data_IF_774671160208
#
_entry.id   IF_774671160208
#
_cell.length_a   1.000
_cell.length_b   1.000
_cell.length_c   1.000
_cell.angle_alpha   90.00
_cell.angle_beta   90.00
_cell.angle_gamma   90.00
#
_symmetry.space_group_name_H-M   'P 1'
#
loop_
_entity.id
_entity.type
_entity.pdbx_description
1 polymer ?
#
# COMPACT_ATOMS: atom_id res chain seq x y z
N UNK A 1 39.41 -9.88 -11.32
CA UNK A 1 37.51 -10.31 -10.71
C UNK A 1 37.77 -9.40 -9.83
N UNK A 2 36.65 -8.43 -10.00
CA UNK A 2 36.15 -7.37 -9.64
C UNK A 2 35.40 -7.29 -8.52
N UNK A 3 35.88 -6.46 -7.49
CA UNK A 3 35.57 -6.29 -5.87
C UNK A 3 34.71 -5.31 -5.53
N UNK A 4 33.70 -4.68 -7.04
CA UNK A 4 32.52 -3.59 -6.38
C UNK A 4 31.64 -4.12 -7.14
N UNK A 5 30.62 -4.86 -6.40
CA UNK A 5 29.30 -4.82 -6.50
C UNK A 5 28.87 -5.68 -4.96
N UNK A 6 29.62 -5.56 -4.08
CA UNK A 6 28.43 -5.96 -3.10
C UNK A 6 27.83 -4.70 -2.44
N UNK A 7 26.66 -4.88 -2.85
CA UNK A 7 25.25 -3.44 -2.30
C UNK A 7 25.60 -3.84 -0.72
N UNK A 8 26.01 -2.65 -0.03
CA UNK A 8 26.39 -2.12 1.34
C UNK A 8 25.59 -2.69 2.60
N UNK A 9 26.09 -3.16 3.32
CA UNK A 9 24.93 -4.33 4.46
C UNK A 9 24.37 -3.34 5.12
N UNK A 10 23.08 -3.55 5.35
CA UNK A 10 22.52 -2.72 6.40
C UNK A 10 23.06 -2.66 7.91
N UNK A 11 22.68 -1.36 7.95
CA UNK A 11 22.79 -1.22 9.55
C UNK A 11 22.56 -2.12 10.23
N UNK A 12 23.19 -2.69 11.60
CA UNK A 12 23.14 -3.73 12.60
C UNK A 12 21.64 -2.71 13.36
N UNK A 13 21.21 -2.25 13.61
CA UNK A 13 20.11 -1.59 14.16
C UNK A 13 18.89 -1.67 13.62
N UNK A 14 18.90 -1.76 12.22
CA UNK A 14 17.77 -1.76 11.15
C UNK A 14 17.70 -3.37 10.92
N UNK A 15 18.98 -4.50 10.88
CA UNK A 15 18.66 -5.78 10.87
C UNK A 15 17.93 -6.19 12.07
N UNK A 16 18.30 -5.80 13.95
CA UNK A 16 17.79 -5.96 14.78
C UNK A 16 16.41 -5.65 14.48
N UNK A 17 15.58 -4.54 13.80
CA UNK A 17 14.26 -4.72 13.73
C UNK A 17 13.90 -5.78 13.11
N UNK A 18 14.51 -6.03 11.87
CA UNK A 18 13.73 -7.11 11.27
C UNK A 18 13.31 -8.41 12.20
N UNK A 19 14.35 -8.50 12.26
CA UNK A 19 14.48 -9.83 13.28
C UNK A 19 13.44 -10.14 14.16
N UNK A 20 12.86 -8.96 14.87
CA UNK A 20 12.16 -8.81 15.95
C UNK A 20 10.87 -8.89 15.29
N UNK A 21 10.21 -8.47 14.09
CA UNK A 21 9.47 -8.02 13.37
C UNK A 21 9.30 -9.56 12.66
N UNK A 22 9.93 -10.21 12.39
CA UNK A 22 9.99 -11.58 12.02
C UNK A 22 9.51 -12.42 13.01
N UNK A 23 9.93 -12.40 14.23
CA UNK A 23 9.61 -13.34 15.22
C UNK A 23 8.38 -13.21 15.58
N UNK A 24 7.74 -11.59 15.66
CA UNK A 24 6.33 -11.64 15.18
C UNK A 24 5.33 -12.41 14.82
N UNK A 25 5.86 -12.14 13.36
CA UNK A 25 5.32 -12.29 12.39
C UNK A 25 4.95 -13.89 12.63
N UNK A 26 5.90 -14.78 12.55
CA UNK A 26 6.33 -16.32 12.70
C UNK A 26 5.61 -17.16 13.98
N UNK A 27 5.16 -16.12 15.23
CA UNK A 27 4.40 -16.03 16.11
C UNK A 27 2.86 -16.33 15.79
N UNK A 28 2.69 -15.09 15.21
CA UNK A 28 1.20 -15.09 14.72
C UNK A 28 0.54 -16.07 13.86
N UNK A 29 1.06 -15.86 12.68
CA UNK A 29 1.13 -17.32 11.70
C UNK A 29 0.65 -18.64 12.22
N UNK A 30 1.45 -18.68 13.38
CA UNK A 30 1.28 -20.21 14.07
C UNK A 30 -0.07 -20.33 15.17
N UNK A 31 -0.80 -19.02 15.12
CA UNK A 31 -1.24 -19.01 15.70
C UNK A 31 -3.12 -18.77 15.63
N UNK A 32 -3.53 -19.08 13.82
CA UNK A 32 -4.49 -18.82 13.48
C UNK A 32 -5.40 -20.08 13.98
N UNK A 33 -6.56 -19.85 14.61
CA UNK A 33 -7.83 -20.64 14.72
C UNK A 33 -8.46 -20.10 13.15
N UNK A 34 -9.41 -21.30 12.58
CA UNK A 34 -9.66 -21.27 10.85
C UNK A 34 -11.10 -19.60 11.63
N UNK A 35 -10.73 -18.53 10.24
CA UNK A 35 -11.45 -17.69 10.72
C UNK A 35 -12.02 -17.28 9.33
N UNK A 36 -13.83 -17.92 10.52
CA UNK A 36 -15.02 -18.32 9.53
C UNK A 36 -15.63 -17.39 9.91
N UNK A 37 -15.37 -16.65 11.38
CA UNK A 37 -16.63 -15.15 11.61
C UNK A 37 -16.10 -14.01 12.11
N UNK A 38 -16.96 -13.02 10.93
CA UNK A 38 -16.59 -11.90 10.48
C UNK A 38 -16.96 -11.10 11.68
N UNK A 39 -16.08 -10.94 12.72
CA UNK A 39 -16.15 -9.48 13.53
C UNK A 39 -14.97 -8.28 13.18
N UNK A 40 -14.68 -7.11 12.90
CA UNK A 40 -14.38 -6.40 12.54
C UNK A 40 -13.45 -5.89 13.66
N UNK A 41 -12.71 -6.11 14.37
CA UNK A 41 -11.84 -5.26 15.37
C UNK A 41 -10.79 -4.71 14.16
N UNK A 42 -11.22 -3.28 15.18
CA UNK A 42 -10.35 -1.72 14.45
C UNK A 42 -8.60 -2.10 14.60
N UNK A 43 -8.79 -3.47 15.16
CA UNK A 43 -6.59 -3.62 14.91
C UNK A 43 -6.17 -4.43 14.01
N UNK A 44 -6.92 -5.10 12.84
CA UNK A 44 -6.74 -5.55 11.77
C UNK A 44 -6.44 -4.87 10.29
N UNK A 45 -5.46 -4.24 10.05
CA UNK A 45 -4.98 -4.23 8.10
C UNK A 45 -5.25 -5.81 7.72
N UNK A 46 -6.86 -5.48 7.58
CA UNK A 46 -7.49 -6.98 6.79
C UNK A 46 -6.66 -8.35 6.55
N UNK A 47 -5.35 -8.21 6.31
CA UNK A 47 -4.59 -9.46 5.70
C UNK A 47 -3.28 -9.15 6.59
N UNK A 48 -2.81 -8.66 7.41
CA UNK A 48 -1.51 -8.34 8.54
C UNK A 48 -2.17 -9.12 9.76
N UNK A 49 -0.63 -10.15 9.94
CA UNK A 49 -0.40 -10.94 11.40
C UNK A 49 -0.56 -10.07 12.33
N UNK A 50 -0.21 -8.47 12.35
CA UNK A 50 0.40 -8.04 13.07
C UNK A 50 -0.50 -6.66 13.66
N UNK A 51 -0.65 -5.92 14.98
CA UNK A 51 -1.24 -4.98 14.87
C UNK A 51 -0.59 -3.91 14.53
N UNK A 52 -1.04 -2.12 14.01
CA UNK A 52 0.16 -0.87 14.03
C UNK A 52 0.81 -0.47 14.88
N UNK A 53 0.45 -0.77 16.06
CA UNK A 53 1.38 -0.53 17.08
C UNK A 53 2.33 -1.61 17.55
N UNK A 54 2.19 -2.79 17.10
CA UNK A 54 3.06 -3.27 17.37
C UNK A 54 4.47 -3.35 16.15
N UNK A 55 4.35 -3.00 15.26
CA UNK A 55 4.51 -2.44 13.61
C UNK A 55 5.05 -1.26 14.32
N UNK A 56 4.78 -0.20 14.98
CA UNK A 56 5.11 1.17 15.13
C UNK A 56 6.32 1.05 16.71
N UNK A 57 5.86 0.17 17.54
CA UNK A 57 7.25 -0.19 18.36
C UNK A 57 8.41 -0.66 18.08
N UNK A 58 8.23 -1.97 17.03
CA UNK A 58 9.77 -2.09 16.42
C UNK A 58 9.93 -1.03 15.54
N UNK A 59 9.45 -0.90 14.57
CA UNK A 59 10.16 -0.20 13.24
C UNK A 59 10.01 1.68 13.47
N UNK A 60 9.74 2.24 14.63
CA UNK A 60 9.84 3.39 15.08
C UNK A 60 9.58 4.05 13.75
N UNK A 61 8.23 4.56 13.45
CA UNK A 61 8.42 5.47 11.99
C UNK A 61 8.07 7.16 12.41
N UNK A 62 9.11 7.22 11.23
CA UNK A 62 8.74 8.77 11.41
C UNK A 62 7.64 9.33 10.67
N UNK A 63 7.13 10.58 11.49
CA UNK A 63 6.33 11.47 10.35
C UNK A 63 7.02 11.49 9.07
N UNK A 64 6.39 11.14 8.19
CA UNK A 64 6.53 11.37 6.63
C UNK A 64 6.20 12.39 6.04
N UNK A 65 6.50 13.68 5.34
CA UNK A 65 5.87 14.43 5.05
C UNK A 65 6.67 14.39 3.59
N UNK A 66 5.75 13.95 2.38
CA UNK A 66 6.08 14.32 1.30
C UNK A 66 5.74 15.77 0.27
N UNK A 67 7.08 16.23 -0.35
CA UNK A 67 6.73 17.19 -0.88
C UNK A 67 5.91 17.64 -2.03
N UNK A 68 4.80 18.22 -2.34
CA UNK A 68 3.40 18.17 -2.84
C UNK A 68 4.68 19.01 -4.27
N UNK A 69 3.59 18.45 -5.69
CA UNK A 69 3.54 19.34 -6.73
C UNK A 69 2.22 19.89 -7.35
N UNK A 70 2.30 20.68 -7.72
CA UNK A 70 1.11 21.08 -8.43
C UNK A 70 0.65 20.38 -9.64
N UNK A 71 -0.49 19.94 -9.74
CA UNK A 71 -1.03 19.32 -10.80
C UNK A 71 -1.45 20.38 -12.20
N UNK A 72 -1.42 20.27 -12.86
CA UNK A 72 -1.84 21.41 -13.80
C UNK A 72 -3.52 21.23 -13.65
N UNK A 73 -3.83 22.31 -13.51
CA UNK A 73 -5.71 22.61 -14.02
C UNK A 73 -6.11 21.94 -15.20
N UNK A 74 -5.97 21.40 -16.27
CA UNK A 74 -6.88 20.93 -17.25
C UNK A 74 -6.58 19.26 -16.87
N UNK A 75 -5.95 18.75 -16.17
CA UNK A 75 -5.63 17.24 -15.71
C UNK A 75 -6.83 17.45 -14.50
N UNK A 76 -6.82 18.32 -13.46
CA UNK A 76 -7.97 18.30 -12.72
C UNK A 76 -9.46 18.27 -13.03
N UNK A 77 -9.40 19.45 -14.56
CA UNK A 77 -10.58 19.74 -14.70
C UNK A 77 -10.84 18.04 -15.43
N UNK A 78 -10.44 17.47 -16.16
CA UNK A 78 -10.00 16.34 -16.81
C UNK A 78 -10.64 15.22 -16.15
N UNK A 79 -9.67 15.34 -14.78
CA UNK A 79 -10.36 14.10 -13.70
C UNK A 79 -11.89 14.33 -13.10
N UNK A 80 -11.85 15.60 -12.99
CA UNK A 80 -13.31 16.21 -12.28
C UNK A 80 -14.26 15.79 -13.53
N UNK A 81 -14.41 15.88 -14.59
CA UNK A 81 -15.41 15.58 -15.28
C UNK A 81 -15.65 14.15 -15.42
N UNK A 82 -14.41 13.28 -15.59
CA UNK A 82 -14.71 11.94 -15.57
C UNK A 82 -15.67 11.91 -14.17
N UNK A 83 -15.12 12.24 -13.21
CA UNK A 83 -15.99 12.14 -11.31
C UNK A 83 -17.35 12.04 -12.18
N UNK A 84 -17.38 13.22 -12.27
CA UNK A 84 -19.32 13.68 -12.72
C UNK A 84 -19.55 12.50 -13.29
N UNK A 85 -19.04 11.75 -14.48
CA UNK A 85 -19.62 11.24 -15.11
C UNK A 85 -20.04 9.96 -14.45
N UNK A 86 -18.91 9.50 -13.52
CA UNK A 86 -19.35 8.19 -12.81
C UNK A 86 -20.27 8.51 -12.00
N UNK A 87 -20.48 9.41 -10.93
CA UNK A 87 -21.01 9.81 -9.63
C UNK A 87 -22.53 9.73 -10.75
N UNK A 88 -22.65 10.09 -11.58
CA UNK A 88 -24.46 10.27 -12.33
C UNK A 88 -24.94 9.10 -12.76
N UNK A 89 -23.93 7.94 -12.99
CA UNK A 89 -24.21 6.87 -13.44
C UNK A 89 -24.51 5.61 -12.22
N UNK A 90 -23.74 6.18 -11.43
CA UNK A 90 -23.67 5.08 -9.95
C UNK A 90 -24.75 5.51 -8.74
N UNK A 91 -24.70 6.92 -8.60
CA UNK A 91 -25.06 7.86 -7.82
C UNK A 91 -23.89 7.54 -6.72
N UNK A 92 -24.29 8.44 -5.59
CA UNK A 92 -23.77 8.62 -4.37
C UNK A 92 -23.02 7.73 -3.87
N UNK A 93 -21.72 7.04 -3.88
CA UNK A 93 -21.16 6.37 -3.07
C UNK A 93 -20.55 6.54 -1.73
N UNK A 94 -20.94 6.64 -0.52
CA UNK A 94 -20.33 6.91 0.61
C UNK A 94 -20.54 5.69 1.60
N UNK A 95 -20.41 4.37 1.54
CA UNK A 95 -20.87 3.50 2.22
C UNK A 95 -20.36 2.12 2.04
N UNK A 96 -19.22 1.44 2.67
CA UNK A 96 -19.17 0.32 2.15
C UNK A 96 -18.66 -0.49 1.33
N UNK A 97 -17.72 -1.76 1.25
CA UNK A 97 -17.06 -2.58 0.56
C UNK A 97 -17.74 -2.98 -0.71
N UNK A 98 -18.03 -1.47 -1.43
CA UNK A 98 -18.47 -1.40 -3.10
C UNK A 98 -17.75 -1.58 -4.01
N UNK A 99 -17.40 -2.27 -4.22
CA UNK A 99 -16.67 -2.56 -5.34
C UNK A 99 -16.22 -1.10 -6.24
N UNK A 100 -17.41 -0.74 -6.94
CA UNK A 100 -17.51 0.69 -7.51
C UNK A 100 -16.63 1.60 -6.92
N UNK A 101 -16.01 1.54 -5.45
CA UNK A 101 -15.08 2.55 -5.44
C UNK A 101 -13.96 2.78 -6.02
N UNK A 102 -13.42 1.59 -6.41
CA UNK A 102 -12.37 1.31 -7.34
C UNK A 102 -12.65 2.34 -8.92
N UNK A 103 -13.78 2.19 -9.60
CA UNK A 103 -14.11 3.48 -10.52
C UNK A 103 -13.91 4.76 -10.75
N UNK A 104 -13.76 5.40 -9.20
CA UNK A 104 -13.58 6.69 -8.42
C UNK A 104 -11.90 6.78 -8.13
N UNK A 105 -11.13 6.01 -7.48
CA UNK A 105 -9.85 5.27 -7.13
C UNK A 105 -8.73 5.31 -8.01
N UNK A 106 -8.88 4.22 -9.46
CA UNK A 106 -8.35 4.25 -10.69
C UNK A 106 -7.80 5.47 -11.61
N UNK A 107 -8.61 6.57 -11.56
CA UNK A 107 -8.73 7.33 -11.97
C UNK A 107 -7.85 8.40 -11.78
N UNK A 108 -7.93 8.99 -10.53
CA UNK A 108 -6.90 9.42 -9.46
C UNK A 108 -5.67 9.09 -9.51
N UNK A 109 -5.45 7.31 -9.04
CA UNK A 109 -4.13 6.96 -9.27
C UNK A 109 -3.54 7.22 -10.83
N UNK A 110 -4.78 6.88 -11.82
CA UNK A 110 -3.54 7.33 -13.56
C UNK A 110 -3.83 8.38 -13.99
N UNK A 111 -4.36 9.75 -13.52
CA UNK A 111 -3.91 11.02 -13.58
C UNK A 111 -2.22 11.11 -12.36
N UNK A 112 -2.13 10.55 -11.73
CA UNK A 112 -0.89 10.31 -10.59
C UNK A 112 0.35 9.92 -11.85
N UNK A 113 -0.19 8.50 -12.43
CA UNK A 113 0.92 7.58 -12.92
C UNK A 113 1.08 8.44 -13.96
N UNK A 114 0.26 9.27 -14.76
CA UNK A 114 0.75 10.38 -16.27
C UNK A 114 1.74 11.13 -15.73
N UNK A 115 1.83 11.76 -14.48
CA UNK A 115 2.62 12.40 -14.43
C UNK A 115 4.07 12.07 -14.71
N UNK A 116 4.23 10.64 -14.73
CA UNK A 116 5.98 9.57 -14.81
C UNK A 116 6.02 10.00 -16.66
N UNK A 117 5.50 10.31 -17.79
CA UNK A 117 5.47 10.38 -19.13
C UNK A 117 5.36 8.67 -19.63
N UNK A 118 4.51 7.89 -18.80
CA UNK A 118 4.25 6.19 -18.94
C UNK A 118 5.20 5.26 -18.16
N UNK A 119 6.55 5.86 -17.60
CA UNK A 119 7.13 5.45 -17.25
C UNK A 119 6.41 4.72 -15.21
N UNK A 120 5.75 5.04 -14.76
CA UNK A 120 4.83 4.71 -13.30
C UNK A 120 3.39 3.47 -14.12
N UNK A 121 3.78 2.47 -13.49
CA UNK A 121 2.43 1.75 -13.88
C UNK A 121 1.47 1.40 -12.81
N UNK A 122 0.25 1.06 -12.72
CA UNK A 122 -0.45 0.28 -11.85
C UNK A 122 -0.91 -0.89 -11.96
N UNK A 123 -0.45 -1.51 -11.27
CA UNK A 123 -0.98 -3.02 -11.12
C UNK A 123 -2.70 -3.07 -9.92
N UNK A 124 -3.39 -3.88 -10.59
CA UNK A 124 -4.60 -3.97 -9.53
C UNK A 124 -4.42 -5.34 -8.80
N UNK A 125 -4.64 -5.54 -7.64
CA UNK A 125 -4.86 -6.55 -6.59
C UNK A 125 -3.40 -7.22 -6.31
N UNK A 126 -2.51 -6.63 -5.99
CA UNK A 126 -1.31 -7.11 -5.80
C UNK A 126 -0.30 -7.13 -4.50
N UNK A 127 0.26 -8.72 -4.46
CA UNK A 127 0.60 -9.01 -3.55
C UNK A 127 2.47 -8.75 -3.13
N UNK A 128 3.11 -7.85 -2.10
CA UNK A 128 4.26 -7.76 -1.96
C UNK A 128 4.60 -8.42 -1.23
N UNK A 129 5.48 -9.45 -1.21
CA UNK A 129 6.47 -9.91 -0.34
C UNK A 129 7.51 -9.54 0.30
N UNK A 130 7.65 -9.52 1.22
CA UNK A 130 9.21 -8.76 1.77
C UNK A 130 10.00 -9.68 1.63
N UNK A 131 11.26 -9.04 1.25
CA UNK A 131 12.55 -9.90 1.01
C UNK A 131 13.26 -10.02 2.59
N UNK A 132 13.59 -9.16 3.50
CA UNK A 132 14.05 -9.21 4.96
C UNK A 132 13.02 -9.54 5.87
N UNK A 133 12.02 -9.29 5.56
CA UNK A 133 10.77 -8.71 6.62
C UNK A 133 9.95 -9.99 5.99
N UNK A 134 9.30 -11.41 6.35
CA UNK A 134 8.80 -12.75 5.93
C UNK A 134 7.09 -12.28 6.11
N UNK A 135 6.60 -11.34 5.72
CA UNK A 135 5.57 -10.58 5.71
C UNK A 135 5.26 -10.85 4.36
N UNK A 136 3.90 -11.22 4.05
CA UNK A 136 2.97 -10.93 2.28
C UNK A 136 2.18 -9.44 2.76
N UNK A 137 2.08 -8.82 2.15
CA UNK A 137 1.26 -7.87 2.24
C UNK A 137 0.53 -7.26 1.11
N UNK A 138 -1.27 -7.43 0.98
CA UNK A 138 -2.22 -7.69 -0.14
C UNK A 138 -2.69 -6.52 -0.20
N UNK A 139 -2.95 -5.94 -1.61
CA UNK A 139 -3.12 -3.95 -1.96
C UNK A 139 -4.05 -4.28 -2.92
N UNK A 140 -5.05 -3.29 -2.91
CA UNK A 140 -5.71 -2.92 -3.85
C UNK A 140 -5.08 -2.76 -5.11
N UNK A 141 -4.38 -1.52 -4.60
CA UNK A 141 -3.25 -0.97 -5.89
C UNK A 141 -2.11 -1.12 -6.03
N UNK A 142 -1.11 -1.30 -6.53
CA UNK A 142 0.16 -0.69 -6.43
C UNK A 142 0.83 -0.01 -7.67
N UNK A 143 1.23 1.54 -7.43
CA UNK A 143 1.91 2.25 -8.16
C UNK A 143 3.62 1.49 -8.43
N UNK A 144 3.75 1.08 -9.56
CA UNK A 144 5.40 1.06 -9.78
C UNK A 144 6.41 1.84 -10.46
N UNK A 145 7.09 2.45 -10.39
CA UNK A 145 8.22 3.21 -11.30
C UNK A 145 9.89 2.82 -10.69
N UNK A 146 10.48 1.66 -11.74
CA UNK A 146 11.51 1.35 -11.59
C UNK A 146 11.75 0.33 -10.32
N UNK A 147 12.43 1.35 -9.36
CA UNK A 147 12.05 0.17 -7.69
C UNK A 147 11.51 0.55 -7.04
N UNK A 148 11.08 2.13 -6.99
CA UNK A 148 10.08 2.50 -6.28
C UNK A 148 9.03 1.85 -6.36
N UNK A 149 7.85 1.85 -5.29
CA UNK A 149 6.49 1.37 -4.81
C UNK A 149 5.53 2.12 -4.34
N UNK A 150 4.31 2.47 -4.23
CA UNK A 150 3.50 2.77 -3.45
C UNK A 150 2.09 2.00 -3.36
N UNK A 151 2.20 1.33 -2.57
CA UNK A 151 1.12 0.13 -2.11
C UNK A 151 -0.10 1.22 -1.87
N UNK A 152 -1.47 0.79 -2.14
CA UNK A 152 -2.95 1.26 -1.61
C UNK A 152 -3.63 0.29 -1.17
N UNK A 153 -3.91 1.04 0.23
CA UNK A 153 -4.91 -0.66 0.80
C UNK A 153 -6.05 0.52 0.85
N UNK A 154 -7.45 0.07 0.75
CA UNK A 154 -8.84 0.81 -0.06
C UNK A 154 -8.76 0.33 1.86
N UNK A 155 -9.46 1.43 2.82
CA UNK A 155 -10.14 1.08 4.38
C UNK A 155 -11.51 0.58 3.97
N UNK A 156 -11.60 -0.93 4.46
CA UNK A 156 -13.03 -1.28 4.48
C UNK A 156 -14.04 -0.93 5.55
#
# INVERSE_FOLDING_TARGET
MDMTDMAPQPHPARMLRWEKLNELLGRNKKGKPNFADDKPTVASTGDSYISFDDNEEIMRTGRYEQPSKAIANYKIDTLYAYLLVVIRAFGHMMTGKDVKRLYFILPILACVCERFDGEARILTDGAVVGKRVHGEGYFDFIMERGSTRVCVVLVK
#
